data_IF_025223309839
#
_entry.id   IF_025223309839
#
_cell.length_a   1.000
_cell.length_b   1.000
_cell.length_c   1.000
_cell.angle_alpha   90.00
_cell.angle_beta   90.00
_cell.angle_gamma   90.00
#
_symmetry.space_group_name_H-M   'P 1'
#
loop_
_entity.id
_entity.type
_entity.pdbx_description
1 polymer ?
#
# COMPACT_ATOMS: atom_id res chain seq x y z
N UNK A 1 16.37 9.00 6.54
CA UNK A 1 15.39 9.60 5.83
C UNK A 1 14.55 8.84 6.99
N UNK A 2 13.67 9.90 7.05
CA UNK A 2 12.49 9.95 8.04
C UNK A 2 11.33 9.09 7.20
N UNK A 3 11.06 7.49 8.41
CA UNK A 3 9.90 7.12 7.84
C UNK A 3 8.56 7.76 8.13
N UNK A 4 8.07 8.05 7.12
CA UNK A 4 6.75 9.17 7.39
C UNK A 4 5.67 8.24 7.94
N UNK A 5 5.45 8.64 9.08
CA UNK A 5 4.10 7.64 10.01
C UNK A 5 3.13 7.81 9.20
N UNK A 6 2.54 7.09 8.17
CA UNK A 6 1.43 7.13 7.70
C UNK A 6 0.81 6.00 8.23
N UNK A 7 -0.39 7.02 8.75
CA UNK A 7 -1.69 6.45 9.93
C UNK A 7 -2.59 5.64 8.89
N UNK A 8 -2.86 3.99 9.50
CA UNK A 8 -3.78 3.62 8.43
C UNK A 8 -5.29 4.08 8.07
N UNK A 9 -5.70 4.36 7.04
CA UNK A 9 -6.88 4.67 6.62
C UNK A 9 -7.95 4.32 7.59
N UNK A 10 -9.41 5.13 7.61
CA UNK A 10 -9.98 5.22 9.32
C UNK A 10 -10.86 3.72 8.18
N UNK A 11 -11.06 3.51 6.98
CA UNK A 11 -11.91 2.24 6.33
C UNK A 11 -10.97 0.67 7.08
N UNK A 12 -9.56 1.03 6.38
CA UNK A 12 -9.07 0.07 7.08
C UNK A 12 -8.78 -0.39 8.58
N UNK A 13 -9.11 0.64 9.78
CA UNK A 13 -8.98 0.25 10.78
C UNK A 13 -10.48 -0.29 11.25
N UNK A 14 -11.33 0.10 10.64
CA UNK A 14 -12.63 -0.11 10.72
C UNK A 14 -12.93 -1.85 10.51
N UNK A 15 -12.03 -2.17 9.19
CA UNK A 15 -11.87 -3.87 9.28
C UNK A 15 -10.96 -4.62 9.79
N UNK A 16 -10.52 -4.09 11.40
CA UNK A 16 -9.51 -4.51 11.88
C UNK A 16 -8.06 -5.19 11.29
N UNK A 17 -8.04 -3.54 10.69
CA UNK A 17 -6.66 -3.61 9.43
C UNK A 17 -5.80 -2.87 10.00
N UNK A 18 -4.26 -2.88 10.20
CA UNK A 18 -3.12 -1.56 10.22
C UNK A 18 -2.27 -1.85 8.63
N UNK A 19 -1.21 -0.90 8.66
CA UNK A 19 -0.89 -0.24 7.80
C UNK A 19 0.25 -0.26 8.41
N UNK A 20 1.41 -0.49 8.29
CA UNK A 20 2.48 -0.66 9.08
C UNK A 20 4.39 -0.12 7.97
N UNK A 21 4.70 0.90 7.79
CA UNK A 21 5.97 1.53 7.10
C UNK A 21 7.14 0.12 7.58
N UNK A 22 7.36 -0.06 6.35
CA UNK A 22 8.56 -1.15 6.27
C UNK A 22 10.16 -0.07 7.18
N UNK A 23 10.77 -0.96 7.09
CA UNK A 23 12.43 -0.37 7.36
C UNK A 23 12.81 0.78 6.57
N UNK A 24 12.81 0.34 5.31
CA UNK A 24 13.27 0.84 4.35
C UNK A 24 12.38 1.90 4.00
N UNK A 25 11.42 1.82 4.37
CA UNK A 25 10.02 3.34 3.95
C UNK A 25 10.16 2.99 2.21
N UNK A 26 10.21 1.85 1.80
CA UNK A 26 9.58 1.81 0.02
C UNK A 26 8.91 1.20 0.18
N UNK A 27 7.91 0.13 1.36
CA UNK A 27 6.98 -0.33 1.20
C UNK A 27 6.12 -0.67 2.55
N UNK A 28 5.17 -0.89 2.49
CA UNK A 28 3.49 -0.89 3.33
C UNK A 28 3.31 -1.95 3.61
N UNK A 29 3.21 -2.69 5.15
CA UNK A 29 2.34 -3.94 5.34
C UNK A 29 1.34 -3.50 5.68
N UNK A 30 0.23 -4.04 4.89
CA UNK A 30 -0.90 -4.03 5.46
C UNK A 30 -1.30 -5.75 6.05
N UNK A 31 -2.27 -5.58 7.37
CA UNK A 31 -2.40 -6.24 8.04
C UNK A 31 -4.00 -6.45 8.15
N UNK A 32 -4.94 -7.44 7.97
CA UNK A 32 -6.39 -7.70 8.64
C UNK A 32 -6.46 -8.17 9.64
N UNK A 33 -6.98 -8.56 10.31
CA UNK A 33 -7.27 -9.33 11.71
C UNK A 33 -5.94 -9.83 11.94
N UNK A 34 -5.20 -9.58 12.17
CA UNK A 34 -3.39 -9.91 12.49
C UNK A 34 -3.13 -10.21 11.53
N UNK A 35 -3.01 -10.82 10.26
CA UNK A 35 -2.19 -11.29 9.10
C UNK A 35 -1.91 -10.68 8.27
N UNK A 36 -0.92 -11.04 7.78
CA UNK A 36 -0.27 -10.39 6.86
C UNK A 36 -0.83 -10.72 5.48
N UNK A 37 -1.68 -9.71 4.75
CA UNK A 37 -2.28 -10.01 4.01
C UNK A 37 -1.94 -8.87 2.31
N UNK A 38 -1.81 -7.69 2.26
CA UNK A 38 -0.90 -7.18 1.66
C UNK A 38 0.51 -6.77 1.58
N UNK A 39 1.36 -6.40 0.68
CA UNK A 39 2.49 -5.42 0.42
C UNK A 39 2.29 -4.06 -0.34
N UNK A 40 1.92 -3.12 0.01
CA UNK A 40 2.23 -1.94 -1.27
C UNK A 40 3.65 -1.86 -1.66
N UNK A 41 4.46 -2.28 -2.74
CA UNK A 41 5.42 -1.63 -2.75
C UNK A 41 5.78 -0.17 -3.78
N UNK A 42 6.69 0.79 -3.58
CA UNK A 42 6.73 2.10 -4.09
C UNK A 42 7.79 1.62 -5.20
N UNK A 43 7.72 2.05 -6.07
CA UNK A 43 8.43 1.57 -7.56
C UNK A 43 8.33 2.68 -8.49
N UNK A 44 9.78 2.99 -9.00
CA UNK A 44 9.30 4.21 -9.62
C UNK A 44 8.52 3.35 -11.22
N UNK A 45 8.55 4.64 -11.56
CA UNK A 45 7.60 4.64 -12.98
C UNK A 45 7.57 6.04 -13.77
N UNK A 46 8.21 5.99 -15.06
CA UNK A 46 9.32 6.49 -16.19
C UNK A 46 9.44 7.81 -15.03
N UNK A 47 10.20 7.64 -14.25
CA UNK A 47 10.40 8.89 -13.21
C UNK A 47 9.60 9.41 -12.48
N UNK A 48 8.54 8.81 -12.22
CA UNK A 48 7.70 9.34 -10.87
C UNK A 48 7.20 7.89 -9.89
N UNK A 49 6.66 8.21 -9.59
CA UNK A 49 6.21 7.38 -8.09
C UNK A 49 4.68 6.61 -8.54
N UNK A 50 4.79 4.80 -8.40
CA UNK A 50 3.88 4.10 -8.52
C UNK A 50 3.73 2.97 -7.10
N UNK A 51 2.37 2.83 -7.00
CA UNK A 51 2.56 1.49 -6.21
C UNK A 51 2.10 0.07 -6.52
N UNK A 52 3.05 -1.02 -6.28
CA UNK A 52 2.52 -1.85 -7.03
C UNK A 52 2.20 -3.03 -5.84
N UNK A 53 0.81 -3.55 -5.68
CA UNK A 53 0.67 -4.26 -4.73
C UNK A 53 0.70 -5.92 -4.70
N UNK A 54 1.00 -5.99 -3.90
CA UNK A 54 1.45 -7.67 -3.24
C UNK A 54 0.61 -8.63 -2.76
N UNK A 55 -0.11 -9.15 -2.88
CA UNK A 55 -1.00 -10.50 -2.12
C UNK A 55 0.07 -10.90 -1.66
N UNK A 56 0.01 -11.71 -0.99
CA UNK A 56 0.90 -12.16 0.16
C UNK A 56 0.55 -14.11 0.36
N UNK A 57 -0.77 -14.00 0.05
CA UNK A 57 -1.31 -15.30 0.19
C UNK A 57 -0.66 -16.26 -0.60
N UNK A 58 -0.92 -15.78 -1.95
CA UNK A 58 -1.20 -16.41 -2.97
C UNK A 58 0.13 -15.59 -4.04
N UNK A 59 1.04 -14.38 -3.90
CA UNK A 59 2.20 -13.66 -4.54
C UNK A 59 1.34 -13.32 -5.79
N UNK A 60 0.13 -12.90 -5.96
CA UNK A 60 -0.41 -12.53 -6.70
C UNK A 60 -0.02 -11.14 -6.97
N UNK A 61 0.77 -10.42 -7.79
CA UNK A 61 0.58 -9.02 -8.17
C UNK A 61 -0.25 -8.17 -8.83
N UNK A 62 -0.87 -7.18 -8.32
CA UNK A 62 -1.83 -6.19 -9.32
C UNK A 62 -0.92 -5.21 -10.06
N UNK A 63 -1.16 -4.66 -11.03
CA UNK A 63 -0.28 -3.66 -11.95
C UNK A 63 -0.22 -2.89 -11.14
N UNK A 64 0.72 -1.61 -11.47
CA UNK A 64 0.83 -0.60 -11.01
C UNK A 64 -0.67 0.71 -11.77
N UNK A 65 -1.27 0.73 -11.35
CA UNK A 65 -2.31 1.91 -11.92
C UNK A 65 -1.95 3.19 -12.07
N UNK A 66 -0.97 4.01 -12.63
CA UNK A 66 -0.65 5.14 -12.94
C UNK A 66 0.78 5.69 -11.96
N UNK A 67 0.63 7.26 -12.17
CA UNK A 67 2.22 7.67 -12.30
C UNK A 67 2.56 9.00 -11.50
N UNK A 68 2.08 9.28 -9.99
CA UNK A 68 2.30 10.07 -9.58
C UNK A 68 3.43 11.13 -9.09
N UNK A 69 3.31 12.59 -8.56
CA UNK A 69 4.34 13.31 -8.33
C UNK A 69 4.95 12.98 -7.43
N UNK A 70 4.27 12.22 -5.92
CA UNK A 70 5.03 12.00 -4.97
C UNK A 70 4.78 10.67 -4.15
N UNK A 71 5.74 10.31 -3.69
CA UNK A 71 5.60 8.96 -2.74
C UNK A 71 4.17 8.77 -1.80
N UNK A 72 4.08 9.83 -1.86
CA UNK A 72 2.45 10.22 -0.68
C UNK A 72 1.60 9.85 -1.52
N UNK A 73 1.10 10.53 -2.80
CA UNK A 73 0.14 10.40 -3.28
C UNK A 73 0.19 9.23 -4.05
N UNK A 74 1.30 8.45 -4.91
CA UNK A 74 1.45 7.11 -5.01
C UNK A 74 0.69 6.20 -4.21
N UNK A 75 0.80 6.55 -2.40
CA UNK A 75 0.20 5.34 -1.81
C UNK A 75 -0.89 5.78 -1.33
N UNK A 76 -1.32 6.66 -2.07
CA UNK A 76 -3.17 6.89 -1.55
C UNK A 76 -3.75 6.30 -2.92
N UNK A 77 -3.23 6.55 -4.02
CA UNK A 77 -4.04 5.54 -4.72
C UNK A 77 -3.81 4.32 -4.94
N UNK A 78 -2.53 3.74 -4.12
CA UNK A 78 -2.72 2.33 -3.87
C UNK A 78 -3.17 1.80 -2.90
N UNK A 79 -4.04 2.49 -1.87
CA UNK A 79 -4.96 2.41 -1.24
C UNK A 79 -6.50 2.09 -1.28
N UNK A 80 -6.58 3.56 -2.04
CA UNK A 80 -7.37 3.27 -2.29
C UNK A 80 -7.70 1.94 -3.40
N UNK A 81 -7.01 1.52 -4.46
CA UNK A 81 -6.83 0.30 -5.94
C UNK A 81 -6.90 -0.83 -4.65
N UNK A 82 -6.48 -0.73 -3.50
CA UNK A 82 -6.47 -1.90 -2.06
C UNK A 82 -7.84 -2.08 -2.18
N UNK A 83 -8.77 -1.12 -1.09
CA UNK A 83 -10.08 -0.94 -0.87
C UNK A 83 -10.91 -1.04 -2.04
N UNK A 84 -10.82 -1.07 -3.43
CA UNK A 84 -11.46 -1.37 -4.45
C UNK A 84 -11.40 -2.93 -4.20
N UNK A 85 -10.32 -3.16 -4.10
CA UNK A 85 -9.84 -5.14 -4.17
C UNK A 85 -10.38 -5.44 -3.46
N UNK A 86 -10.59 -5.18 -2.01
CA UNK A 86 -11.22 -5.43 -1.39
C UNK A 86 -12.74 -5.59 -0.74
N UNK A 87 -13.70 -4.52 -1.73
CA UNK A 87 -14.75 -4.67 -1.70
C UNK A 87 -14.92 -3.62 -0.61
N UNK A 88 -14.84 -3.24 -0.31
CA UNK A 88 -14.81 -1.95 1.42
C UNK A 88 -14.69 -0.51 0.73
#
# INVERSE_FOLDING_TARGET
>A
MSTQAVSPPEWLASHNGTLTPSKDGKSWLVHVGGELVYVLALVPVQGRHGIKLMQTINGKLTPVDGAHGTPSQALEAGLSALRDKLGW
#
